data_IF_711526486709
#
_entry.id   IF_711526486709
#
_cell.length_a   1.000
_cell.length_b   1.000
_cell.length_c   1.000
_cell.angle_alpha   90.00
_cell.angle_beta   90.00
_cell.angle_gamma   90.00
#
_symmetry.space_group_name_H-M   'P 1'
#
loop_
_entity.id
_entity.type
_entity.pdbx_description
1 polymer ?
#
# COMPACT_ATOMS: atom_id res chain seq x y z
N UNK A 1 -6.15 11.77 16.90
CA UNK A 1 -6.56 11.12 15.47
C UNK A 1 -6.66 9.89 16.17
N UNK A 2 -6.34 9.32 16.39
CA UNK A 2 -5.95 7.47 16.76
C UNK A 2 -7.43 6.75 18.14
N UNK A 3 -7.53 7.76 18.80
CA UNK A 3 -8.55 7.50 19.67
C UNK A 3 -9.85 7.74 18.96
N UNK A 4 -10.06 8.84 18.15
CA UNK A 4 -10.99 9.03 17.59
C UNK A 4 -11.60 8.04 16.51
N UNK A 5 -10.51 7.52 15.87
CA UNK A 5 -11.06 5.80 14.67
C UNK A 5 -11.13 5.22 15.69
N UNK A 6 -10.63 4.33 16.59
CA UNK A 6 -10.88 3.72 17.59
C UNK A 6 -12.22 3.56 17.90
N UNK A 7 -12.25 5.01 18.66
CA UNK A 7 -14.10 5.17 19.00
C UNK A 7 -14.88 5.00 17.84
N UNK A 8 -14.53 5.36 16.66
CA UNK A 8 -15.86 5.06 15.08
C UNK A 8 -15.51 3.78 14.79
N UNK A 9 -14.19 2.96 14.94
CA UNK A 9 -14.45 1.58 14.52
C UNK A 9 -15.94 1.01 15.38
N UNK A 10 -15.07 1.13 17.03
CA UNK A 10 -15.87 0.06 17.60
C UNK A 10 -17.81 0.65 17.61
N UNK A 11 -18.14 1.66 17.06
CA UNK A 11 -19.59 2.46 16.90
C UNK A 11 -19.97 1.73 15.54
N UNK A 12 -18.94 1.45 14.55
CA UNK A 12 -19.57 0.86 13.43
C UNK A 12 -19.53 -0.66 13.66
N UNK A 13 -18.55 -1.21 14.58
CA UNK A 13 -19.01 -2.74 15.18
C UNK A 13 -20.64 -2.93 15.52
N UNK A 14 -20.88 -1.71 16.74
CA UNK A 14 -22.27 -2.15 17.31
C UNK A 14 -23.10 -1.46 16.79
N UNK A 15 -23.22 -1.05 15.32
CA UNK A 15 -24.39 -1.05 14.45
C UNK A 15 -24.26 -1.84 13.57
N UNK A 16 -23.34 -2.48 13.33
CA UNK A 16 -23.07 -3.99 12.76
C UNK A 16 -23.98 -5.46 13.08
N UNK A 17 -23.45 -5.07 14.22
CA UNK A 17 -24.07 -6.11 15.35
C UNK A 17 -25.97 -6.09 15.63
N UNK A 18 -26.08 -4.85 15.61
CA UNK A 18 -27.38 -4.23 15.82
C UNK A 18 -28.60 -4.50 14.70
N UNK A 19 -28.18 -4.77 13.32
CA UNK A 19 -28.70 -4.49 12.20
C UNK A 19 -28.40 -5.93 11.97
N UNK A 20 -27.77 -6.73 12.48
CA UNK A 20 -27.23 -8.18 12.23
C UNK A 20 -28.68 -8.92 13.37
N UNK A 21 -28.68 -8.73 14.24
CA UNK A 21 -29.59 -8.73 15.11
C UNK A 21 -30.68 -8.77 14.60
N UNK A 22 -31.29 -7.20 14.17
CA UNK A 22 -32.32 -7.04 14.09
C UNK A 22 -33.05 -7.36 12.74
N UNK A 23 -32.33 -7.98 11.56
CA UNK A 23 -32.95 -8.35 10.49
C UNK A 23 -33.69 -9.65 10.87
N UNK A 24 -34.80 -10.53 10.30
CA UNK A 24 -35.70 -11.33 10.35
C UNK A 24 -34.31 -12.69 9.99
N UNK A 25 -34.55 -13.90 10.98
CA UNK A 25 -33.33 -14.76 10.51
C UNK A 25 -34.40 -15.60 9.70
N UNK A 26 -33.50 -16.19 8.56
CA UNK A 26 -34.11 -16.98 7.27
C UNK A 26 -34.84 -18.20 7.45
N UNK A 27 -34.89 -19.17 8.54
CA UNK A 27 -35.69 -20.26 9.33
C UNK A 27 -37.03 -19.42 9.15
N UNK A 28 -37.42 -18.39 9.48
CA UNK A 28 -38.95 -17.64 9.73
C UNK A 28 -39.13 -17.73 8.44
N UNK A 29 -38.32 -17.05 7.34
CA UNK A 29 -38.86 -16.45 6.02
C UNK A 29 -39.12 -17.85 5.22
N UNK A 30 -38.41 -18.59 5.49
CA UNK A 30 -38.41 -20.45 4.82
C UNK A 30 -40.24 -20.81 5.30
N UNK A 31 -39.96 -20.76 6.77
CA UNK A 31 -41.61 -21.42 7.13
C UNK A 31 -42.55 -20.70 6.56
N UNK A 32 -42.86 -19.43 6.48
CA UNK A 32 -43.70 -18.42 6.04
C UNK A 32 -43.72 -18.88 4.44
N UNK A 33 -42.71 -19.15 3.57
CA UNK A 33 -43.04 -19.81 1.96
C UNK A 33 -43.37 -21.02 2.21
N UNK A 34 -42.86 -22.21 2.67
CA UNK A 34 -43.56 -23.48 3.14
C UNK A 34 -44.98 -23.24 3.42
N UNK A 35 -45.37 -22.50 4.47
CA UNK A 35 -46.74 -22.23 4.76
C UNK A 35 -47.13 -21.80 3.38
N UNK A 36 -47.18 -21.00 2.85
CA UNK A 36 -47.86 -20.59 1.61
C UNK A 36 -47.84 -21.45 0.61
N UNK A 37 -47.13 -22.25 0.19
CA UNK A 37 -46.79 -23.46 -0.93
C UNK A 37 -47.94 -24.77 -0.30
N UNK A 38 -48.12 -24.56 0.79
CA UNK A 38 -49.00 -25.33 1.09
C UNK A 38 -50.35 -25.39 1.75
N UNK A 39 -50.44 -23.74 1.97
CA UNK A 39 -52.17 -22.87 1.97
C UNK A 39 -51.97 -23.35 -0.10
N UNK A 40 -51.65 -22.63 -0.81
CA UNK A 40 -51.50 -22.78 -2.31
C UNK A 40 -52.65 -24.59 -2.76
N UNK A 41 -51.48 -25.50 -2.15
CA UNK A 41 -51.29 -26.65 -2.61
C UNK A 41 -52.97 -27.40 -2.18
N UNK A 42 -53.73 -27.08 -1.07
CA UNK A 42 -54.87 -26.95 -0.65
C UNK A 42 -55.93 -26.38 -0.71
N UNK A 43 -55.78 -25.19 -1.30
CA UNK A 43 -56.81 -24.40 -2.05
C UNK A 43 -57.58 -24.57 -3.23
N UNK A 44 -58.00 -25.47 -3.23
CA UNK A 44 -58.93 -26.72 -3.76
C UNK A 44 -60.53 -26.02 -4.64
N UNK A 45 -60.95 -25.41 -3.27
CA UNK A 45 -62.27 -24.83 -2.96
C UNK A 45 -62.13 -23.46 -2.65
N UNK A 46 -61.13 -22.83 -3.01
CA UNK A 46 -60.73 -21.09 -2.68
C UNK A 46 -61.19 -20.76 -0.94
N UNK A 47 -61.14 -21.54 -0.45
CA UNK A 47 -61.47 -21.13 1.22
C UNK A 47 -59.93 -21.05 1.85
N UNK A 48 -58.99 -20.80 1.30
CA UNK A 48 -57.91 -21.15 2.13
C UNK A 48 -57.49 -19.68 1.74
N UNK A 49 -58.06 -18.91 0.75
CA UNK A 49 -57.83 -17.50 0.05
C UNK A 49 -57.57 -16.39 1.27
N UNK A 50 -57.89 -16.14 2.22
CA UNK A 50 -57.63 -15.37 3.77
C UNK A 50 -56.39 -15.78 3.96
N UNK A 51 -56.68 -17.06 4.39
CA UNK A 51 -55.05 -17.32 4.67
C UNK A 51 -53.74 -17.26 4.41
N UNK A 52 -54.04 -17.65 2.90
CA UNK A 52 -52.71 -17.32 1.82
C UNK A 52 -52.63 -15.37 1.98
N UNK A 53 -53.41 -14.77 2.05
CA UNK A 53 -52.99 -13.34 1.99
C UNK A 53 -52.52 -12.84 3.37
N UNK A 54 -53.24 -13.70 4.77
CA UNK A 54 -51.99 -12.99 5.59
C UNK A 54 -50.85 -13.55 5.79
N UNK A 55 -50.78 -14.82 4.81
CA UNK A 55 -49.40 -15.25 4.84
C UNK A 55 -48.51 -14.41 4.43
N UNK A 56 -48.72 -14.23 3.19
CA UNK A 56 -48.29 -12.87 2.34
C UNK A 56 -47.83 -11.69 3.23
N UNK A 57 -48.80 -11.25 3.37
CA UNK A 57 -48.93 -10.12 4.81
C UNK A 57 -47.39 -10.10 5.65
N UNK A 58 -47.78 -11.39 6.35
CA UNK A 58 -46.48 -11.62 7.03
C UNK A 58 -45.39 -11.77 6.51
N UNK A 59 -45.20 -11.90 5.67
CA UNK A 59 -43.95 -11.71 4.44
C UNK A 59 -43.60 -10.30 4.41
N UNK A 60 -44.48 -9.51 3.72
CA UNK A 60 -44.32 -8.27 3.50
C UNK A 60 -44.06 -7.18 4.77
N UNK A 61 -44.47 -7.70 6.00
CA UNK A 61 -43.87 -6.98 7.61
C UNK A 61 -42.18 -7.39 7.48
N UNK A 62 -41.94 -8.79 7.05
CA UNK A 62 -40.53 -9.28 7.53
C UNK A 62 -39.79 -8.62 6.41
N UNK A 63 -40.02 -8.20 5.33
CA UNK A 63 -39.62 -7.33 4.00
C UNK A 63 -39.16 -6.24 4.87
N UNK A 64 -40.50 -5.48 5.15
CA UNK A 64 -40.55 -4.07 5.96
C UNK A 64 -40.15 -4.02 7.33
N UNK A 65 -39.84 -4.70 7.90
CA UNK A 65 -38.28 -4.99 8.93
C UNK A 65 -37.10 -4.83 8.64
N UNK A 66 -36.54 -5.72 7.93
CA UNK A 66 -35.17 -5.50 7.24
C UNK A 66 -35.33 -5.06 6.45
N UNK A 67 -35.96 -3.91 5.58
CA UNK A 67 -35.19 -2.63 4.95
C UNK A 67 -35.51 -1.77 5.87
N UNK A 68 -36.31 -1.47 7.28
CA UNK A 68 -36.05 -0.53 7.89
C UNK A 68 -35.25 -1.09 8.73
N UNK A 69 -34.21 -1.96 9.03
CA UNK A 69 -33.32 -2.22 9.87
C UNK A 69 -32.02 -1.81 9.19
N UNK A 70 -31.93 -1.96 7.80
CA UNK A 70 -30.93 -1.66 6.61
C UNK A 70 -31.21 -0.48 6.41
N UNK A 71 -32.05 0.85 6.37
CA UNK A 71 -31.99 2.22 6.52
C UNK A 71 -31.36 2.26 7.56
N UNK A 72 -31.68 2.27 8.63
CA UNK A 72 -31.08 2.81 10.28
C UNK A 72 -30.05 2.42 10.12
N UNK A 73 -28.94 1.02 9.56
CA UNK A 73 -27.75 1.02 9.58
C UNK A 73 -26.71 2.27 8.52
N UNK A 74 -27.91 2.30 7.19
CA UNK A 74 -27.07 3.14 6.21
C UNK A 74 -26.91 4.59 7.17
N UNK A 75 -27.74 4.84 7.52
CA UNK A 75 -27.76 6.51 8.26
C UNK A 75 -26.65 6.17 9.66
N UNK A 76 -26.80 4.57 10.07
CA UNK A 76 -25.64 5.30 11.25
C UNK A 76 -23.90 4.92 10.87
N UNK A 77 -24.13 4.22 9.58
CA UNK A 77 -22.58 4.31 8.75
C UNK A 77 -22.56 5.71 8.23
N UNK A 78 -23.30 6.20 8.13
CA UNK A 78 -23.51 7.49 7.15
C UNK A 78 -22.74 8.89 8.54
N UNK A 79 -23.49 9.04 9.79
CA UNK A 79 -23.01 9.12 10.52
C UNK A 79 -21.64 8.89 10.78
N UNK A 80 -21.45 8.04 11.50
CA UNK A 80 -20.24 7.51 11.82
C UNK A 80 -19.00 8.28 10.98
N UNK A 81 -18.98 7.62 9.75
CA UNK A 81 -18.26 8.13 8.93
C UNK A 81 -17.87 9.28 8.29
N UNK A 82 -19.03 10.41 8.94
CA UNK A 82 -18.98 11.65 9.05
C UNK A 82 -18.29 12.13 10.23
N UNK A 83 -17.79 11.55 10.61
CA UNK A 83 -16.84 11.85 11.79
C UNK A 83 -15.40 11.89 11.99
N UNK A 84 -15.21 11.11 10.80
CA UNK A 84 -13.84 10.52 10.53
C UNK A 84 -13.12 11.71 10.06
N UNK A 85 -11.83 12.17 10.70
CA UNK A 85 -11.16 13.21 9.76
C UNK A 85 -9.83 11.99 9.28
N UNK A 86 -9.41 12.58 8.06
CA UNK A 86 -8.08 12.66 7.13
C UNK A 86 -6.88 12.27 8.35
N UNK A 87 -5.88 11.47 7.93
CA UNK A 87 -4.73 11.88 8.97
C UNK A 87 -3.69 12.62 7.96
N UNK A 88 -3.21 13.50 8.79
CA UNK A 88 -2.48 14.64 8.53
C UNK A 88 -0.56 14.39 8.70
N UNK A 89 0.24 14.73 8.08
CA UNK A 89 1.27 14.52 7.57
C UNK A 89 1.68 15.36 8.99
N UNK A 90 3.18 14.79 9.74
CA UNK A 90 3.69 15.18 10.33
C UNK A 90 4.52 16.28 9.61
N UNK A 91 5.10 17.54 9.98
CA UNK A 91 5.79 18.87 9.17
C UNK A 91 6.93 18.21 9.64
N UNK A 92 7.78 18.57 8.22
CA UNK A 92 9.61 18.27 8.66
C UNK A 92 10.19 18.50 9.68
N UNK A 93 11.06 17.95 10.54
CA UNK A 93 11.87 18.20 11.46
C UNK A 93 13.09 18.67 11.25
N UNK A 94 12.90 18.91 10.03
CA UNK A 94 14.33 19.33 9.58
C UNK A 94 14.72 20.45 8.87
N UNK A 95 15.27 21.36 9.55
CA UNK A 95 15.98 22.73 9.02
C UNK A 95 17.15 22.22 8.05
N UNK A 96 16.68 22.63 6.69
CA UNK A 96 17.14 22.54 5.51
C UNK A 96 18.47 23.81 5.68
N UNK A 97 18.06 25.11 6.19
CA UNK A 97 19.26 26.41 6.50
C UNK A 97 20.29 25.12 7.60
N UNK A 98 19.69 25.00 8.39
CA UNK A 98 20.44 24.02 10.06
C UNK A 98 21.51 22.86 8.75
N UNK A 99 21.64 22.02 8.30
CA UNK A 99 21.60 21.06 7.86
C UNK A 99 23.07 21.85 6.24
N UNK A 100 22.34 22.62 5.77
CA UNK A 100 23.50 23.95 4.58
C UNK A 100 24.59 24.56 5.69
N UNK A 101 24.21 24.88 6.99
CA UNK A 101 24.98 25.59 7.96
C UNK A 101 25.94 24.40 8.63
N UNK A 102 25.50 23.72 8.78
CA UNK A 102 26.09 22.32 9.30
C UNK A 102 27.55 21.82 8.35
N UNK A 103 26.75 21.56 7.07
CA UNK A 103 27.61 21.37 6.28
C UNK A 103 28.92 22.65 5.37
N UNK A 104 28.54 23.84 5.74
CA UNK A 104 29.41 24.70 5.85
C UNK A 104 30.58 25.37 6.91
N UNK A 105 30.39 25.17 7.78
CA UNK A 105 30.38 24.90 9.08
C UNK A 105 31.67 23.75 8.97
N UNK A 106 31.75 22.51 8.53
CA UNK A 106 32.34 21.46 8.68
C UNK A 106 33.63 21.37 7.31
N UNK A 107 32.95 22.02 6.15
CA UNK A 107 33.81 22.91 4.88
C UNK A 107 34.79 23.86 5.19
N UNK A 108 34.76 24.39 6.67
CA UNK A 108 35.63 25.75 6.67
C UNK A 108 36.20 25.46 8.17
N UNK A 109 35.95 24.05 8.78
CA UNK A 109 36.90 23.44 9.70
C UNK A 109 38.13 22.78 8.97
N UNK A 110 37.62 21.93 7.68
CA UNK A 110 38.83 21.48 6.76
C UNK A 110 39.56 22.57 6.09
N UNK A 111 38.93 23.76 5.80
CA UNK A 111 39.79 24.74 5.65
C UNK A 111 40.97 25.88 6.69
N UNK A 112 40.53 25.59 7.86
CA UNK A 112 40.79 26.42 8.90
C UNK A 112 42.25 24.96 9.20
N UNK A 113 42.47 23.70 8.45
CA UNK A 113 43.08 22.59 8.89
C UNK A 113 44.10 22.89 7.47
N UNK A 114 44.12 23.94 6.53
CA UNK A 114 45.33 24.01 5.63
C UNK A 114 45.80 25.49 5.38
N UNK A 115 45.20 26.34 6.91
CA UNK A 115 45.92 27.33 6.95
C UNK A 115 47.39 27.39 7.61
N UNK A 116 48.23 26.42 8.14
CA UNK A 116 49.17 25.95 8.87
C UNK A 116 50.18 25.24 8.25
N UNK A 117 50.94 25.92 6.94
CA UNK A 117 52.03 25.56 6.50
C UNK A 117 52.69 23.93 7.03
N UNK A 118 53.88 23.20 6.50
CA UNK A 118 53.55 22.66 5.06
C UNK A 118 54.07 20.86 5.35
N UNK A 119 53.97 20.43 4.40
CA UNK A 119 54.58 18.80 3.82
C UNK A 119 54.73 17.92 5.44
N UNK A 120 54.29 16.51 5.03
CA UNK A 120 55.18 15.29 5.31
C UNK A 120 55.07 14.82 6.85
N UNK A 121 54.61 14.18 7.23
CA UNK A 121 54.83 12.59 6.82
C UNK A 121 53.64 11.34 8.08
N UNK A 122 53.09 10.60 6.88
CA UNK A 122 52.68 9.33 7.59
C UNK A 122 52.69 9.07 8.86
N UNK A 123 51.46 8.31 9.00
CA UNK A 123 50.94 7.24 10.20
C UNK A 123 49.15 6.67 10.40
N UNK A 124 48.71 5.84 10.06
CA UNK A 124 48.17 4.67 10.12
C UNK A 124 46.72 5.14 10.99
N UNK A 125 45.66 4.77 10.39
CA UNK A 125 45.37 2.93 10.23
C UNK A 125 43.89 3.28 9.32
N UNK A 126 43.97 3.13 7.56
CA UNK A 126 43.82 2.05 7.30
C UNK A 126 41.97 1.69 7.25
N UNK A 127 42.00 1.38 6.19
CA UNK A 127 41.02 0.34 4.87
C UNK A 127 41.20 0.34 3.55
N UNK A 128 41.59 -0.96 2.90
CA UNK A 128 42.36 -0.99 1.60
C UNK A 128 41.72 -0.53 0.56
N UNK A 129 42.33 0.58 -0.38
CA UNK A 129 41.76 0.27 -1.68
C UNK A 129 43.18 -0.28 -2.65
N UNK A 130 42.12 -1.66 -2.85
CA UNK A 130 43.08 -2.19 -4.12
C UNK A 130 43.49 -1.12 -5.23
N UNK A 131 44.40 -1.16 -5.72
CA UNK A 131 44.97 -0.01 -6.64
C UNK A 131 43.86 0.22 -7.87
N UNK A 132 43.47 1.78 -7.73
CA UNK A 132 43.02 2.27 -8.30
C UNK A 132 43.12 3.83 -8.34
N UNK A 133 43.91 4.21 -9.28
CA UNK A 133 44.35 5.75 -9.08
C UNK A 133 43.67 7.04 -9.03
N UNK A 134 43.77 7.76 -7.70
CA UNK A 134 42.88 8.96 -7.33
C UNK A 134 42.34 9.77 -7.79
N UNK A 135 43.32 10.17 -9.52
CA UNK A 135 43.17 11.09 -10.32
C UNK A 135 41.64 10.56 -11.17
N UNK A 136 41.63 9.35 -11.42
CA UNK A 136 40.38 8.94 -12.20
C UNK A 136 39.14 9.00 -11.22
N UNK A 137 39.11 9.11 -10.15
CA UNK A 137 37.69 8.80 -9.46
C UNK A 137 36.83 10.45 -9.48
N UNK A 138 38.16 11.42 -9.27
CA UNK A 138 37.51 12.63 -8.82
C UNK A 138 37.06 13.25 -10.55
N UNK A 139 37.38 12.39 -11.58
CA UNK A 139 36.58 13.04 -12.82
C UNK A 139 34.96 12.23 -13.13
N UNK A 140 34.95 11.08 -12.24
CA UNK A 140 34.12 10.21 -12.12
C UNK A 140 32.52 10.76 -11.31
N UNK A 141 33.16 11.72 -9.95
CA UNK A 141 32.29 12.42 -9.11
C UNK A 141 31.28 13.54 -9.80
N UNK A 142 31.35 14.33 -10.80
CA UNK A 142 30.22 15.28 -11.62
C UNK A 142 28.97 14.47 -12.32
N UNK A 143 29.78 13.29 -12.71
CA UNK A 143 28.68 12.47 -13.56
C UNK A 143 27.72 11.58 -12.62
N UNK A 144 28.63 11.13 -11.56
CA UNK A 144 27.64 10.29 -10.58
C UNK A 144 26.56 11.35 -9.77
N UNK A 145 26.98 12.11 -9.41
CA UNK A 145 26.00 13.25 -8.68
C UNK A 145 25.05 14.40 -9.80
N UNK A 146 25.10 14.04 -11.12
CA UNK A 146 23.99 14.40 -12.01
C UNK A 146 23.13 13.38 -12.01
N UNK A 147 23.61 11.78 -12.08
CA UNK A 147 22.43 10.56 -12.64
C UNK A 147 21.71 10.81 -11.56
N UNK A 148 21.77 11.03 -10.37
CA UNK A 148 20.84 10.50 -9.03
C UNK A 148 19.33 11.96 -9.16
N UNK A 149 19.52 12.96 -9.31
CA UNK A 149 18.05 13.88 -10.09
C UNK A 149 17.56 12.78 -11.62
N UNK A 150 18.19 12.34 -12.35
CA UNK A 150 17.22 11.91 -13.73
C UNK A 150 16.57 10.49 -13.52
N UNK A 151 16.74 9.95 -12.36
CA UNK A 151 16.66 8.10 -11.80
C UNK A 151 15.88 8.54 -10.49
N UNK A 152 15.81 9.86 -9.88
CA UNK A 152 14.50 9.75 -9.24
C UNK A 152 13.48 11.10 -9.50
N UNK A 153 13.60 11.58 -10.65
CA UNK A 153 12.29 12.15 -11.32
C UNK A 153 11.50 10.84 -12.34
N UNK A 154 11.78 9.92 -12.56
CA UNK A 154 11.72 8.32 -13.19
C UNK A 154 10.78 7.72 -12.05
N UNK A 155 11.06 8.00 -11.16
CA UNK A 155 9.94 7.71 -9.82
C UNK A 155 8.89 8.07 -9.17
N UNK A 156 9.31 9.65 -9.43
CA UNK A 156 8.19 10.67 -8.80
C UNK A 156 7.16 11.32 -9.91
N UNK A 157 6.94 10.95 -11.36
CA UNK A 157 6.09 11.19 -11.80
C UNK A 157 4.99 10.06 -11.46
N UNK A 158 3.75 10.95 -11.84
CA UNK A 158 2.88 10.45 -10.84
C UNK A 158 1.95 8.85 -11.37
N UNK A 159 1.38 7.85 -10.57
CA UNK A 159 1.01 7.13 -10.74
C UNK A 159 -0.72 7.33 -10.69
N UNK A 160 -1.51 8.44 -10.93
CA UNK A 160 -2.40 9.51 -11.12
C UNK A 160 -3.09 10.03 -12.12
N UNK A 161 -2.98 8.83 -13.11
CA UNK A 161 -3.59 9.50 -14.84
C UNK A 161 -3.75 8.01 -15.16
N UNK A 162 -5.34 7.54 -14.48
CA UNK A 162 -6.16 6.52 -15.30
C UNK A 162 -6.17 5.56 -16.39
N UNK A 163 -6.87 4.46 -16.21
CA UNK A 163 -6.81 3.08 -16.33
C UNK A 163 -7.58 3.27 -17.89
N UNK A 164 -6.08 4.04 -18.52
CA UNK A 164 -6.04 4.24 -20.33
C UNK A 164 -5.01 3.04 -20.41
N UNK A 165 -5.42 1.62 -20.70
CA UNK A 165 -4.87 0.47 -21.82
C UNK A 165 -3.35 0.16 -21.10
N UNK A 166 -3.70 -1.05 -20.56
CA UNK A 166 -2.83 -2.19 -19.61
C UNK A 166 -1.43 -2.68 -20.49
N UNK A 167 -1.49 -2.13 -21.82
CA UNK A 167 -0.13 -2.88 -22.58
C UNK A 167 1.22 -1.79 -22.56
N UNK A 168 1.14 -0.66 -21.88
CA UNK A 168 2.40 -0.09 -21.61
C UNK A 168 3.21 -0.18 -20.97
N UNK A 169 2.43 -0.78 -19.65
CA UNK A 169 2.70 -0.65 -18.22
C UNK A 169 4.24 -2.03 -18.37
N UNK A 170 3.74 -2.84 -19.61
CA UNK A 170 4.46 -4.58 -19.74
C UNK A 170 5.91 -4.06 -20.38
N UNK A 171 5.87 -2.94 -21.32
CA UNK A 171 7.32 -2.30 -21.55
C UNK A 171 7.73 -2.40 -20.99
N UNK A 172 8.22 -1.54 -19.41
CA UNK A 172 8.69 -1.06 -18.91
C UNK A 172 9.17 -2.21 -17.78
N UNK A 173 8.48 -3.00 -17.79
CA UNK A 173 8.71 -4.38 -16.75
C UNK A 173 10.10 -5.58 -17.77
N UNK A 174 9.62 -5.41 -18.99
CA UNK A 174 10.47 -6.08 -19.48
C UNK A 174 12.29 -5.31 -19.66
N UNK A 175 12.21 -4.09 -19.96
CA UNK A 175 13.62 -3.23 -19.89
C UNK A 175 14.09 -3.38 -18.41
N UNK A 176 13.73 -3.78 -17.59
CA UNK A 176 13.92 -3.94 -16.08
C UNK A 176 14.48 -5.30 -15.74
N UNK A 177 14.09 -6.45 -16.56
CA UNK A 177 14.21 -7.38 -16.60
C UNK A 177 15.35 -8.26 -17.37
N UNK A 178 15.91 -7.00 -18.63
CA UNK A 178 16.87 -7.21 -19.91
C UNK A 178 18.28 -7.91 -18.84
N UNK A 179 18.48 -6.76 -18.25
CA UNK A 179 20.01 -7.26 -17.42
C UNK A 179 20.23 -8.39 -16.55
N UNK A 180 19.25 -8.98 -16.11
CA UNK A 180 18.84 -10.17 -15.47
C UNK A 180 19.20 -11.42 -16.58
N UNK A 181 18.83 -11.78 -17.28
CA UNK A 181 17.91 -12.57 -18.40
C UNK A 181 19.47 -12.91 -19.12
N UNK A 182 20.23 -11.29 -19.60
CA UNK A 182 21.40 -11.58 -20.57
C UNK A 182 22.39 -12.03 -19.41
N UNK A 183 23.05 -12.39 -17.84
CA UNK A 183 23.61 -12.49 -17.15
C UNK A 183 23.23 -14.28 -17.32
N UNK A 184 22.18 -14.32 -17.23
CA UNK A 184 21.80 -16.59 -16.98
C UNK A 184 21.89 -16.97 -18.43
N UNK A 185 22.04 -16.16 -19.57
CA UNK A 185 22.27 -16.83 -21.38
C UNK A 185 23.67 -16.60 -21.14
N UNK A 186 24.96 -16.35 -20.40
CA UNK A 186 25.72 -16.83 -21.01
C UNK A 186 26.83 -17.01 -19.82
N UNK A 187 27.40 -17.72 -20.04
CA UNK A 187 28.02 -19.17 -18.63
C UNK A 187 29.42 -18.68 -18.50
N UNK A 188 29.89 -17.61 -19.20
CA UNK A 188 31.53 -17.42 -19.51
C UNK A 188 32.12 -16.80 -18.26
N UNK A 189 30.97 -16.21 -17.34
CA UNK A 189 32.09 -15.60 -16.08
C UNK A 189 32.00 -15.76 -14.94
N UNK A 190 31.68 -16.98 -14.90
CA UNK A 190 31.77 -17.91 -13.74
C UNK A 190 32.72 -18.33 -13.81
N UNK A 191 33.60 -18.40 -14.45
CA UNK A 191 34.71 -19.77 -14.57
C UNK A 191 35.97 -18.52 -14.78
N UNK A 192 36.20 -18.48 -12.98
CA UNK A 192 37.77 -17.97 -12.46
C UNK A 192 37.75 -18.63 -11.04
N UNK A 193 38.22 -19.71 -10.95
CA UNK A 193 38.63 -20.35 -9.72
C UNK A 193 38.64 -21.76 -9.49
N UNK A 194 39.09 -22.81 -10.33
CA UNK A 194 39.47 -24.19 -10.04
C UNK A 194 40.13 -24.96 -11.25
N UNK A 195 40.90 -24.76 -10.50
CA UNK A 195 42.65 -26.02 -10.88
C UNK A 195 43.12 -26.39 -12.47
N UNK A 196 44.22 -25.20 -12.70
CA UNK A 196 45.30 -26.12 -13.29
C UNK A 196 46.71 -25.92 -12.51
N UNK A 197 47.76 -26.50 -13.12
CA UNK A 197 47.91 -28.00 -13.59
C UNK A 197 48.91 -28.72 -12.81
N UNK A 198 48.81 -29.80 -12.75
CA UNK A 198 49.64 -30.92 -12.47
C UNK A 198 50.03 -31.24 -13.56
N UNK A 199 51.05 -31.12 -14.35
CA UNK A 199 51.67 -31.80 -15.59
C UNK A 199 52.68 -33.17 -15.24
N UNK A 200 52.31 -34.50 -15.75
CA UNK A 200 53.28 -35.61 -15.88
C UNK A 200 54.15 -35.15 -17.12
#
# INVERSE_FOLDING_TARGET
>A
QCEAAAAAAGAAAAAFEAARAGVVPPPVIEANRDTLMTLLATNFLGINTPAIAATEAAYDEMWGQDSAVMYGFAADAAAITGTLVPFTAPLPNSNPVGLAAQAAALGQAGGVATGQQPANLAGSTALPAAGLDGPAMLSMGPQLLGAIPSALQGLSSPLGGGLGSPVSGLGQFQSLLAPFLGVLNNPSLLGMGSGGAGAA
#
